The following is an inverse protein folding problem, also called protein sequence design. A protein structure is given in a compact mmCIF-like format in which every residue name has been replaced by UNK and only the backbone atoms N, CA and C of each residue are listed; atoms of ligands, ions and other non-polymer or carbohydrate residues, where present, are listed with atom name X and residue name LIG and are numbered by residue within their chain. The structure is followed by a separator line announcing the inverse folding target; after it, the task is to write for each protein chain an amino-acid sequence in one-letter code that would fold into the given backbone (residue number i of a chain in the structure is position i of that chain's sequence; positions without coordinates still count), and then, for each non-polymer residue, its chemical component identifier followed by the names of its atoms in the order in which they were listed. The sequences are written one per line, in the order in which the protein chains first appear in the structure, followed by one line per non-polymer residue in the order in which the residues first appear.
data_IF_507684779304
#
_entry.id   IF_507684779304
#
_cell.length_a   1.000
_cell.length_b   1.000
_cell.length_c   1.000
_cell.angle_alpha   90.00
_cell.angle_beta   90.00
_cell.angle_gamma   90.00
#
_symmetry.space_group_name_H-M   'P 1'
#
loop_
_entity.id
_entity.type
_entity.pdbx_description
1 polymer ?
#
# COMPACT_ATOMS: atom_id res chain seq x y z
N UNK A 1 -11.38 -7.56 -4.64
CA UNK A 1 -11.40 -7.11 -3.76
C UNK A 1 -9.49 -6.43 -4.10
N UNK A 2 -9.50 -5.00 -4.44
CA UNK A 2 -8.20 -4.40 -4.56
C UNK A 2 -8.01 -3.68 -3.82
N UNK A 3 -6.64 -3.34 -3.06
CA UNK A 3 -6.31 -2.09 -2.30
C UNK A 3 -4.99 -1.72 -3.20
N UNK A 4 -5.08 -0.03 -2.79
CA UNK A 4 -3.87 0.53 -3.27
C UNK A 4 -3.76 2.15 -2.55
N UNK A 5 -2.60 2.48 -2.39
CA UNK A 5 -2.10 4.06 -1.77
C UNK A 5 -2.00 4.45 -2.82
N UNK A 6 -2.58 6.24 -2.64
CA UNK A 6 -1.88 6.77 -3.69
C UNK A 6 -1.07 8.58 -2.49
N UNK A 7 0.35 8.78 -3.07
CA UNK A 7 1.03 9.78 -2.28
C UNK A 7 0.54 10.75 -2.81
N UNK A 8 0.67 12.08 -2.44
CA UNK A 8 0.88 12.87 -2.94
C UNK A 8 2.12 14.02 -2.74
N UNK A 9 2.40 15.34 -2.90
CA UNK A 9 3.59 16.00 -1.79
C UNK A 9 2.89 16.53 -0.47
N UNK A 10 1.34 16.28 -0.61
CA UNK A 10 0.79 16.73 0.61
C UNK A 10 0.60 16.12 1.68
N UNK A 11 -0.04 14.94 1.25
CA UNK A 11 -1.21 14.15 2.16
C UNK A 11 -0.60 12.42 1.43
N UNK A 12 -1.36 11.28 1.54
CA UNK A 12 -1.63 10.15 1.26
C UNK A 12 -2.51 9.36 1.47
N UNK A 13 -3.12 8.36 0.39
CA UNK A 13 -4.82 7.81 0.62
C UNK A 13 -4.29 6.34 0.78
N UNK A 14 -5.18 5.48 1.65
CA UNK A 14 -5.01 4.26 1.48
C UNK A 14 -6.85 3.99 0.85
N UNK A 15 -6.63 3.00 -0.28
CA UNK A 15 -7.96 2.74 -1.10
C UNK A 15 -8.31 1.35 -0.86
N UNK A 16 -9.73 1.15 -0.33
CA UNK A 16 -9.95 -0.66 -0.41
C UNK A 16 -10.54 -0.59 -1.00
N UNK A 17 -10.79 -1.16 -2.12
CA UNK A 17 -12.36 -1.39 -3.33
C UNK A 17 -13.16 -2.68 -3.05
N UNK A 18 -13.97 -2.79 -3.16
CA UNK A 18 -14.87 -4.19 -2.92
C UNK A 18 -15.68 -4.16 -3.81
N UNK A 19 -15.64 -5.24 -5.01
CA UNK A 19 -17.05 -5.36 -5.47
C UNK A 19 -17.85 -6.94 -5.15
N UNK A 20 -19.46 -6.46 -4.65
CA UNK A 20 -19.98 -7.75 -4.02
C UNK A 20 -21.17 -7.46 -5.03
N UNK A 21 -21.86 -9.00 -4.75
CA UNK A 21 -22.97 -9.78 -5.64
C UNK A 21 -23.83 -9.18 -5.06
N UNK A 22 -25.25 -8.88 -5.95
CA UNK A 22 -26.15 -8.60 -5.09
C UNK A 22 -27.11 -8.97 -4.24
N UNK A 23 -27.54 -8.29 -3.25
CA UNK A 23 -28.50 -9.30 -1.84
C UNK A 23 -26.78 -9.47 -1.09
N UNK A 24 -25.57 -9.30 -1.54
CA UNK A 24 -24.71 -9.68 -0.31
C UNK A 24 -24.64 -8.82 1.22
N UNK A 25 -24.38 -8.73 2.31
CA UNK A 25 -24.59 -7.86 3.34
C UNK A 25 -22.92 -7.02 3.57
N UNK A 26 -22.93 -6.05 3.26
CA UNK A 26 -21.77 -5.37 3.25
C UNK A 26 -21.09 -5.00 4.74
N UNK A 27 -21.94 -5.52 6.20
CA UNK A 27 -20.80 -5.48 7.20
C UNK A 27 -20.05 -6.34 7.52
N UNK A 28 -20.52 -8.07 6.60
CA UNK A 28 -19.62 -8.75 6.39
C UNK A 28 -18.37 -8.68 5.82
N UNK A 29 -18.37 -7.58 5.43
CA UNK A 29 -17.26 -7.16 4.49
C UNK A 29 -16.25 -6.17 5.09
N UNK A 30 -16.80 -5.73 6.36
CA UNK A 30 -16.22 -5.09 6.94
C UNK A 30 -15.63 -6.19 8.31
N UNK A 31 -16.41 -6.94 8.50
CA UNK A 31 -15.80 -7.93 9.74
C UNK A 31 -14.44 -8.87 9.31
N UNK A 32 -14.29 -8.55 8.10
CA UNK A 32 -13.36 -9.31 7.11
C UNK A 32 -12.32 -8.44 7.04
N UNK A 33 -12.20 -7.10 6.91
CA UNK A 33 -11.43 -6.38 6.55
C UNK A 33 -10.76 -5.99 8.29
N UNK A 34 -11.79 -6.01 9.23
CA UNK A 34 -11.32 -6.38 10.53
C UNK A 34 -10.29 -6.65 11.15
N UNK A 35 -10.81 -8.08 10.51
CA UNK A 35 -9.82 -9.81 10.77
C UNK A 35 -8.83 -9.72 10.54
N UNK A 36 -8.67 -8.75 8.99
CA UNK A 36 -7.21 -8.73 8.46
C UNK A 36 -6.11 -7.87 9.31
N UNK A 37 -6.97 -6.91 8.94
CA UNK A 37 -6.45 -5.75 10.26
C UNK A 37 -5.54 -6.41 11.52
N UNK A 38 -6.16 -7.41 12.25
CA UNK A 38 -6.10 -8.31 13.95
C UNK A 38 -5.12 -9.25 13.04
N UNK A 39 -4.67 -10.11 11.91
CA UNK A 39 -4.48 -11.08 11.83
C UNK A 39 -2.74 -10.60 11.66
N UNK A 40 -2.30 -11.13 12.80
CA UNK A 40 -0.45 -11.23 12.49
C UNK A 40 0.05 -11.65 12.07
N UNK A 41 0.38 -11.46 10.59
CA UNK A 41 1.37 -11.64 9.89
C UNK A 41 2.89 -12.02 10.46
N UNK A 42 2.93 -13.62 9.95
CA UNK A 42 4.11 -14.11 10.04
C UNK A 42 5.08 -13.40 9.50
N UNK A 43 6.96 -13.92 9.51
CA UNK A 43 8.06 -13.71 9.40
C UNK A 43 8.54 -13.99 7.83
N UNK A 44 7.61 -15.23 7.38
CA UNK A 44 7.89 -15.59 6.06
C UNK A 44 6.67 -14.86 5.13
N UNK A 45 5.74 -14.33 5.35
CA UNK A 45 4.60 -13.68 4.66
C UNK A 45 5.48 -11.89 4.37
N UNK A 46 5.95 -11.50 6.09
CA UNK A 46 7.09 -10.35 5.46
C UNK A 46 8.10 -10.33 4.48
N UNK A 47 8.70 -11.66 5.15
CA UNK A 47 9.86 -11.44 4.01
C UNK A 47 9.61 -11.81 2.17
N UNK A 48 8.42 -12.33 2.34
CA UNK A 48 7.96 -12.59 0.93
C UNK A 48 7.66 -11.05 0.37
N UNK A 49 6.93 -10.72 1.05
CA UNK A 49 6.77 -9.15 0.51
C UNK A 49 7.46 -8.45 0.32
N UNK A 50 8.83 -8.12 1.00
CA UNK A 50 9.53 -7.63 1.18
C UNK A 50 10.62 -7.84 -0.12
N UNK A 51 10.84 -8.90 -0.68
CA UNK A 51 11.21 -9.46 -1.57
C UNK A 51 11.31 -9.19 -2.90
N UNK A 52 9.69 -9.32 -3.12
CA UNK A 52 8.64 -8.93 -4.13
C UNK A 52 8.73 -7.49 -4.50
N UNK A 53 8.64 -6.40 -3.42
CA UNK A 53 8.72 -5.17 -3.67
C UNK A 53 10.19 -4.62 -3.77
N UNK A 54 11.04 -5.27 -3.48
CA UNK A 54 13.13 -4.73 -4.18
C UNK A 54 13.15 -5.43 -5.13
N UNK A 55 12.00 -6.69 -5.66
CA UNK A 55 12.22 -7.40 -6.88
C UNK A 55 11.80 -6.27 -8.06
N UNK A 56 10.35 -5.83 -7.38
CA UNK A 56 9.91 -4.85 -8.48
C UNK A 56 10.42 -3.05 -8.46
N UNK A 57 10.65 -3.17 -7.52
CA UNK A 57 11.87 -1.70 -7.86
C UNK A 57 13.16 -1.62 -8.34
N UNK A 58 13.71 -2.89 -8.28
CA UNK A 58 14.98 -3.46 -9.54
C UNK A 58 14.36 -3.30 -10.82
N UNK A 59 13.41 -3.78 -11.02
CA UNK A 59 12.95 -4.18 -12.65
C UNK A 59 12.40 -3.12 -13.21
N UNK A 60 12.10 -2.41 -11.80
CA UNK A 60 11.63 -0.47 -12.44
C UNK A 60 12.57 0.31 -12.86
N UNK A 61 14.10 -0.02 -12.81
CA UNK A 61 15.25 0.21 -13.40
C UNK A 61 15.54 -0.22 -14.83
N UNK A 62 14.98 -1.49 -15.26
CA UNK A 62 15.18 -1.91 -16.46
C UNK A 62 15.21 -0.98 -17.93
N UNK A 63 14.64 0.08 -17.66
CA UNK A 63 14.30 1.09 -18.60
C UNK A 63 14.97 2.19 -18.31
N UNK A 64 15.61 2.85 -19.48
CA UNK A 64 16.85 4.23 -18.92
C UNK A 64 15.31 5.78 -19.03
N UNK A 65 14.58 5.49 -19.56
CA UNK A 65 13.89 6.91 -18.94
C UNK A 65 13.25 6.49 -18.02
N UNK A 66 12.72 5.53 -17.41
CA UNK A 66 12.44 5.33 -16.08
C UNK A 66 13.53 5.40 -14.95
N UNK A 67 14.88 5.21 -14.84
CA UNK A 67 16.11 5.59 -14.60
C UNK A 67 16.22 6.93 -14.38
N UNK A 68 16.30 8.16 -15.55
CA UNK A 68 16.41 9.27 -15.35
C UNK A 68 14.89 10.06 -14.49
N UNK A 69 13.75 9.51 -15.26
CA UNK A 69 12.79 10.30 -14.34
C UNK A 69 12.67 9.96 -12.86
N UNK A 70 13.80 8.81 -12.33
CA UNK A 70 13.55 8.55 -11.03
C UNK A 70 14.90 9.26 -10.23
N UNK A 71 15.81 9.65 -11.22
CA UNK A 71 16.87 10.97 -10.59
C UNK A 71 16.58 11.83 -11.00
N UNK A 72 15.54 12.06 -11.88
CA UNK A 72 14.97 13.81 -11.69
C UNK A 72 14.27 13.93 -10.43
N UNK A 73 13.47 13.01 -10.13
CA UNK A 73 12.13 13.05 -9.12
C UNK A 73 12.78 13.49 -7.94
N UNK A 74 14.02 12.73 -7.82
CA UNK A 74 14.40 12.61 -6.33
C UNK A 74 15.64 14.29 -6.12
N UNK A 75 15.71 14.46 -6.74
CA UNK A 75 17.21 15.71 -7.34
C UNK A 75 16.01 16.76 -6.47
N UNK A 76 14.88 16.78 -7.90
CA UNK A 76 13.48 17.64 -7.41
C UNK A 76 12.68 18.09 -5.88
N UNK A 77 12.69 16.68 -5.19
CA UNK A 77 11.54 16.59 -4.01
C UNK A 77 12.50 16.20 -3.20
N UNK A 78 13.95 16.43 -2.96
CA UNK A 78 14.86 15.48 -1.65
C UNK A 78 16.08 16.02 -1.93
N UNK A 79 16.77 16.18 -2.94
CA UNK A 79 18.18 16.79 -3.61
C UNK A 79 19.31 15.70 -3.05
N UNK A 80 18.58 14.65 -3.28
CA UNK A 80 19.27 13.16 -2.98
C UNK A 80 18.96 12.27 -4.52
N UNK A 81 20.00 12.56 -5.50
CA UNK A 81 20.31 11.56 -6.10
C UNK A 81 20.19 10.10 -6.16
N UNK A 82 20.41 9.56 -4.74
CA UNK A 82 20.33 8.17 -4.49
C UNK A 82 19.40 7.40 -3.87
N UNK A 83 18.37 8.32 -3.94
CA UNK A 83 16.99 7.80 -2.97
C UNK A 83 16.65 6.34 -3.61
N UNK A 84 16.56 5.79 -4.58
CA UNK A 84 16.43 4.09 -4.82
C UNK A 84 17.16 3.08 -3.67
N UNK A 85 18.37 3.70 -3.59
CA UNK A 85 19.08 2.85 -2.17
C UNK A 85 18.69 2.63 -0.99
N UNK A 86 18.06 4.32 -0.77
CA UNK A 86 17.35 4.59 0.54
C UNK A 86 15.90 3.68 0.19
N UNK A 87 15.13 3.91 -0.56
CA UNK A 87 13.73 3.12 -0.88
C UNK A 87 14.13 1.92 -0.23
N UNK A 88 15.27 0.90 -1.07
CA UNK A 88 15.23 -0.39 -0.65
C UNK A 88 15.56 -0.61 0.66
N UNK A 89 16.53 0.15 1.13
CA UNK A 89 16.41 0.19 2.63
C UNK A 89 15.53 0.42 3.48
N UNK A 90 14.49 1.16 3.02
CA UNK A 90 13.11 0.86 3.59
C UNK A 90 12.55 0.39 3.86
N UNK A 91 12.10 -0.49 2.62
CA UNK A 91 11.92 -1.78 2.11
C UNK A 91 12.00 -2.85 2.93
N UNK A 92 13.47 -3.16 3.34
CA UNK A 92 14.12 -4.46 3.99
C UNK A 92 13.95 -4.05 5.75
N UNK A 93 13.70 -2.85 5.63
CA UNK A 93 13.50 -2.21 7.77
C UNK A 93 12.07 -2.64 7.33
N UNK A 94 11.41 -3.00 7.29
CA UNK A 94 9.53 -3.42 7.59
C UNK A 94 9.96 -4.59 8.39
N UNK A 95 9.34 -4.53 9.70
CA UNK A 95 9.50 -5.44 10.77
C UNK A 95 7.92 -5.63 10.80
N UNK A 96 7.58 -6.45 11.75
CA UNK A 96 5.94 -7.26 12.30
C UNK A 96 5.64 -5.68 13.43
N UNK A 97 6.46 -4.86 14.33
CA UNK A 97 5.68 -3.85 15.07
C UNK A 97 5.71 -2.99 14.01
N UNK A 98 6.28 -2.41 12.87
CA UNK A 98 6.25 -1.72 12.22
C UNK A 98 4.77 -1.31 11.50
N UNK A 99 4.72 -2.85 10.63
CA UNK A 99 3.16 -2.61 10.42
C UNK A 99 1.93 -2.72 11.11
N UNK A 100 1.93 -3.12 12.60
CA UNK A 100 1.55 -3.13 13.77
C UNK A 100 0.79 -1.55 13.99
N UNK A 101 2.07 -0.61 13.89
CA UNK A 101 1.95 0.99 14.11
C UNK A 101 1.37 1.55 13.00
N UNK A 102 1.37 0.92 11.70
CA UNK A 102 0.83 1.53 10.68
C UNK A 102 -0.64 0.80 10.78
N UNK A 103 -0.85 -0.08 10.84
CA UNK A 103 -1.87 -0.56 11.20
C UNK A 103 -3.12 0.15 11.93
N UNK A 104 -2.33 0.51 13.44
CA UNK A 104 -3.13 1.37 14.39
C UNK A 104 -3.65 2.38 13.50
N UNK A 105 -2.47 3.55 13.41
CA UNK A 105 -2.39 4.69 12.81
C UNK A 105 -3.47 5.23 11.76
N UNK A 106 -2.95 3.76 10.52
CA UNK A 106 -3.43 4.40 8.81
C UNK A 106 -5.09 3.24 8.86
N UNK A 107 -5.18 2.28 9.26
CA UNK A 107 -6.37 1.37 9.04
C UNK A 107 -7.71 1.23 10.08
N UNK A 108 -7.08 1.63 11.38
CA UNK A 108 -7.83 1.97 12.09
C UNK A 108 -8.40 3.19 12.51
N UNK A 109 -7.84 4.47 11.79
CA UNK A 109 -7.94 5.89 11.48
C UNK A 109 -9.72 5.96 10.93
N UNK A 110 -10.27 6.73 11.69
CA UNK A 110 -11.81 7.02 11.04
C UNK A 110 -11.66 7.19 9.03
N UNK A 111 -12.64 7.12 8.44
CA UNK A 111 -12.45 6.30 6.78
C UNK A 111 -13.88 7.17 6.38
N UNK A 112 -13.74 7.13 4.94
CA UNK A 112 -14.94 7.15 4.38
C UNK A 112 -15.60 5.77 3.08
N UNK A 113 -16.40 5.60 3.59
CA UNK A 113 -17.29 4.56 3.11
C UNK A 113 -18.21 5.03 2.03
N UNK A 114 -17.46 4.17 0.58
CA UNK A 114 -18.93 5.10 -0.25
C UNK A 114 -19.18 3.42 -1.09
N UNK A 115 -20.26 3.88 -0.71
CA UNK A 115 -21.26 2.06 -1.25
C UNK A 115 -21.78 2.72 -2.50
N UNK A 116 -21.84 1.86 -3.77
CA UNK A 116 -22.70 2.09 -5.01
C UNK A 116 -23.77 0.92 -5.15
N UNK A 117 -25.09 1.20 -4.62
CA UNK A 117 -26.20 0.08 -5.24
C UNK A 117 -26.44 0.52 -6.48
N UNK A 118 -26.75 -0.93 -7.52
CA UNK A 118 -27.41 -0.87 -8.84
C UNK A 118 -28.95 -0.46 -8.24
N UNK A 119 -29.11 0.51 -9.16
CA UNK A 119 -31.07 1.16 -9.16
C UNK A 119 -31.25 -0.16 -9.22
N UNK A 120 -32.74 -0.84 -8.94
CA UNK A 120 -33.32 -1.46 -8.94
C UNK A 120 -34.08 -1.19 -10.44
N UNK A 121 -33.96 -2.15 -11.55
CA UNK A 121 -34.96 -1.69 -12.87
C UNK A 121 -35.98 -3.10 -13.12
#
# INVERSE_FOLDING_TARGET
MSAWTTNTRVGGEIHIAVDLRTGSDPAAVRAILDAICDDRLDQRAIDRMVTRREAGAIWSLSGITRRASIVQRSMLYHDQPDSFAADLARYRAVTKDSIDVAVARWLRAPFVEVETIPSAS
#
